data_IF_188703482009
#
_entry.id   IF_188703482009
#
_cell.length_a   1.000
_cell.length_b   1.000
_cell.length_c   1.000
_cell.angle_alpha   90.00
_cell.angle_beta   90.00
_cell.angle_gamma   90.00
#
_symmetry.space_group_name_H-M   'P 1'
#
loop_
_entity.id
_entity.type
_entity.pdbx_description
1 polymer ?
#
# COMPACT_ATOMS: atom_id res chain seq x y z
N UNK A 1 1.93 7.26 -11.30
CA UNK A 1 1.23 7.62 -10.46
C UNK A 1 1.65 6.77 -9.38
N UNK A 2 2.73 7.55 -7.91
CA UNK A 2 2.92 6.22 -6.73
C UNK A 2 1.78 6.01 -6.28
N UNK A 3 1.64 5.14 -5.15
CA UNK A 3 0.93 4.16 -4.19
C UNK A 3 0.39 5.71 -3.71
N UNK A 4 0.74 6.21 -2.97
CA UNK A 4 0.21 7.49 -2.08
C UNK A 4 -0.64 8.63 -2.86
N UNK A 5 -0.01 8.99 -4.28
CA UNK A 5 -0.66 10.03 -4.57
C UNK A 5 -1.92 9.19 -5.30
N UNK A 6 -1.87 8.05 -5.30
CA UNK A 6 -2.78 7.24 -5.78
C UNK A 6 -4.49 7.28 -4.19
N UNK A 7 -3.61 7.11 -3.49
CA UNK A 7 -4.36 7.18 -2.12
C UNK A 7 -5.21 8.74 -2.04
N UNK A 8 -4.20 9.68 -1.95
CA UNK A 8 -4.48 10.80 -2.20
C UNK A 8 -5.98 11.39 -3.22
N UNK A 9 -5.63 10.37 -4.26
CA UNK A 9 -6.95 10.34 -4.78
C UNK A 9 -8.38 9.97 -4.17
N UNK A 10 -8.06 8.61 -3.97
CA UNK A 10 -8.98 7.72 -3.59
C UNK A 10 -9.56 8.62 -1.50
N UNK A 11 -8.65 9.07 -1.07
CA UNK A 11 -9.72 9.97 0.25
C UNK A 11 -10.01 11.10 -0.26
N UNK A 12 -10.21 11.65 -1.71
CA UNK A 12 -10.55 12.83 -1.96
C UNK A 12 -12.09 12.53 -2.73
N UNK A 13 -12.90 13.84 -2.72
CA UNK A 13 -14.24 13.71 -3.19
C UNK A 13 -14.30 12.64 -4.66
N UNK A 14 -13.41 12.64 -5.16
CA UNK A 14 -12.93 11.99 -6.73
C UNK A 14 -13.07 10.58 -6.46
N UNK A 15 -13.33 9.76 -5.15
CA UNK A 15 -12.85 8.71 -4.54
C UNK A 15 -14.23 7.42 -5.70
N UNK A 16 -15.45 8.11 -5.84
CA UNK A 16 -15.98 6.62 -6.25
C UNK A 16 -15.31 7.02 -7.85
N UNK A 17 -15.02 8.32 -8.29
CA UNK A 17 -14.86 8.21 -9.92
C UNK A 17 -13.63 7.28 -10.12
N UNK A 18 -12.51 7.66 -9.13
CA UNK A 18 -11.40 6.56 -9.43
C UNK A 18 -11.44 5.24 -9.14
N UNK A 19 -12.32 4.79 -8.11
CA UNK A 19 -12.90 3.23 -8.06
C UNK A 19 -13.20 3.06 -9.18
N UNK A 20 -14.46 3.73 -10.29
CA UNK A 20 -14.60 3.56 -11.17
C UNK A 20 -14.06 3.12 -12.43
N UNK A 21 -13.30 3.54 -12.74
CA UNK A 21 -11.65 4.08 -13.67
C UNK A 21 -11.03 2.62 -13.42
N UNK A 22 -10.54 2.40 -11.88
CA UNK A 22 -10.03 1.34 -12.03
C UNK A 22 -10.86 -0.01 -12.18
N UNK A 23 -11.72 -0.07 -11.79
CA UNK A 23 -12.71 -1.15 -12.24
C UNK A 23 -12.88 -1.34 -14.25
N UNK A 24 -13.13 -0.33 -14.91
CA UNK A 24 -13.48 -0.20 -16.14
C UNK A 24 -11.95 -0.65 -16.79
N UNK A 25 -10.93 -0.21 -16.18
CA UNK A 25 -9.62 -0.51 -16.50
C UNK A 25 -9.22 -1.66 -16.62
N UNK A 26 -9.78 -2.92 -14.97
CA UNK A 26 -9.56 -4.06 -14.70
C UNK A 26 -10.63 -4.88 -15.97
N UNK A 27 -11.45 -4.40 -16.10
CA UNK A 27 -12.50 -5.34 -16.94
C UNK A 27 -11.83 -5.40 -18.63
N UNK A 28 -11.19 -4.49 -18.89
CA UNK A 28 -10.62 -4.52 -20.47
C UNK A 28 -9.09 -4.46 -20.35
N UNK A 29 -8.02 -4.60 -19.71
CA UNK A 29 -6.66 -4.63 -19.30
C UNK A 29 -6.97 -5.84 -17.71
N UNK A 30 -7.17 -7.09 -17.64
CA UNK A 30 -7.28 -7.24 -16.39
C UNK A 30 -5.39 -7.68 -16.40
N UNK A 31 -4.75 -8.02 -17.18
CA UNK A 31 -3.52 -8.54 -16.89
C UNK A 31 -2.19 -7.41 -17.17
N UNK A 32 -2.90 -6.19 -17.52
CA UNK A 32 -1.80 -5.11 -17.45
C UNK A 32 -0.62 -4.96 -15.94
N UNK A 33 0.10 -4.55 -16.15
CA UNK A 33 1.05 -4.27 -14.98
C UNK A 33 0.25 -3.12 -14.27
N UNK A 34 -0.45 -1.96 -15.13
CA UNK A 34 -0.78 -0.90 -14.58
C UNK A 34 -2.29 -0.87 -13.38
N UNK A 35 -2.76 -2.41 -14.26
CA UNK A 35 -4.27 -2.31 -13.30
C UNK A 35 -3.77 -3.54 -11.99
N UNK A 36 -3.07 -4.11 -12.12
CA UNK A 36 -2.10 -5.06 -11.27
C UNK A 36 -1.95 -4.15 -10.02
N UNK A 37 -1.07 -2.95 -10.19
CA UNK A 37 -0.80 -1.76 -9.21
C UNK A 37 -1.61 -1.26 -8.44
N UNK A 38 -2.78 -0.67 -9.24
CA UNK A 38 -4.08 0.17 -8.96
C UNK A 38 -4.62 -0.63 -8.01
N UNK A 39 -4.82 -1.52 -8.34
CA UNK A 39 -6.07 -2.32 -7.52
C UNK A 39 -5.37 -3.23 -6.30
N UNK A 40 -3.85 -3.42 -6.16
CA UNK A 40 -3.49 -3.27 -5.06
C UNK A 40 -3.83 -2.31 -4.27
N UNK A 41 -2.94 -1.30 -4.37
CA UNK A 41 -3.33 -0.07 -3.43
C UNK A 41 -4.94 0.26 -3.42
N UNK A 42 -5.78 -0.20 -4.42
CA UNK A 42 -7.38 -0.33 -3.82
C UNK A 42 -7.80 -0.87 -3.37
N UNK A 43 -6.88 -2.14 -3.08
CA UNK A 43 -7.12 -3.29 -1.85
C UNK A 43 -6.79 -2.27 -0.06
N UNK A 44 -5.81 -1.80 -0.61
CA UNK A 44 -5.40 -1.25 0.93
C UNK A 44 -6.41 -0.44 1.36
N UNK A 45 -6.66 0.58 0.55
CA UNK A 45 -7.25 1.37 0.97
C UNK A 45 -9.06 1.39 1.07
N UNK A 46 -9.64 0.16 0.78
CA UNK A 46 -10.86 -0.52 1.38
C UNK A 46 -10.11 -1.48 2.55
N UNK A 47 -9.18 -1.32 3.17
CA UNK A 47 -8.98 -2.31 4.19
C UNK A 47 -8.72 -3.73 3.90
N UNK A 48 -8.69 -3.93 2.54
CA UNK A 48 -8.72 -5.42 2.12
C UNK A 48 -7.40 -5.72 2.60
N UNK A 49 -6.61 -5.81 3.38
CA UNK A 49 -5.08 -5.86 3.80
C UNK A 49 -4.81 -7.30 3.01
N UNK A 50 -5.20 -8.59 3.61
CA UNK A 50 -4.86 -9.99 2.72
C UNK A 50 -5.04 -9.89 1.66
N UNK A 51 -6.15 -9.37 0.83
CA UNK A 51 -5.91 -9.27 -0.37
C UNK A 51 -4.84 -8.54 -1.23
N UNK A 52 -4.98 -7.26 -0.60
CA UNK A 52 -3.69 -6.34 -0.72
C UNK A 52 -2.04 -7.01 -0.94
N UNK A 53 -2.34 -7.71 0.29
CA UNK A 53 -0.70 -8.49 0.54
C UNK A 53 -0.72 -9.75 -0.33
N UNK A 54 -1.58 -9.87 -0.78
CA UNK A 54 -2.04 -11.25 -1.91
C UNK A 54 -1.33 -10.63 -2.82
N UNK A 55 -2.16 -9.99 -3.24
CA UNK A 55 -1.70 -8.94 -4.97
C UNK A 55 -0.38 -8.32 -5.09
N UNK A 56 0.85 -8.18 -3.88
CA UNK A 56 1.69 -7.87 -4.29
C UNK A 56 2.96 -8.47 -5.18
N UNK A 57 2.80 -9.54 -5.19
CA UNK A 57 3.45 -10.47 -6.77
C UNK A 57 3.03 -10.26 -7.80
N UNK A 58 1.69 -10.07 -8.39
CA UNK A 58 1.65 -9.33 -9.16
C UNK A 58 2.46 -8.07 -9.71
N UNK A 59 2.64 -7.18 -8.78
CA UNK A 59 3.10 -5.70 -8.76
C UNK A 59 4.70 -5.70 -9.35
N UNK A 60 5.08 -6.86 -9.86
CA UNK A 60 6.64 -6.94 -9.90
C UNK A 60 7.61 -6.12 -9.30
N UNK A 61 8.57 -5.16 -9.49
CA UNK A 61 9.11 -4.21 -9.12
C UNK A 61 8.85 -3.52 -8.18
N UNK A 62 7.65 -3.47 -8.04
CA UNK A 62 6.76 -1.69 -7.90
C UNK A 62 6.33 -1.63 -6.36
N UNK A 63 6.49 -3.32 -6.31
CA UNK A 63 6.18 -3.84 -4.30
C UNK A 63 6.92 -3.58 -3.95
N UNK A 64 8.62 -3.09 -4.64
CA UNK A 64 10.05 -2.74 -3.52
C UNK A 64 9.53 -1.22 -3.38
N UNK A 65 8.78 -0.21 -3.94
CA UNK A 65 9.41 1.01 -4.27
C UNK A 65 9.18 1.23 -2.23
N UNK A 66 9.34 2.66 -1.54
CA UNK A 66 9.67 2.84 -0.93
C UNK A 66 7.83 2.79 0.25
N UNK A 67 7.01 3.22 -0.68
CA UNK A 67 5.72 3.60 -0.38
C UNK A 67 4.80 2.37 -0.49
N UNK A 68 5.50 1.48 -1.19
CA UNK A 68 4.49 -0.06 -1.41
C UNK A 68 4.79 -0.61 -0.20
N UNK A 69 6.48 -0.41 0.34
CA UNK A 69 7.06 -1.16 1.24
C UNK A 69 6.56 -0.55 2.59
N UNK A 70 5.81 0.97 2.77
CA UNK A 70 5.43 1.25 3.75
C UNK A 70 3.86 0.78 4.16
N UNK A 71 2.96 0.88 2.81
CA UNK A 71 1.73 0.13 3.27
C UNK A 71 1.50 -1.40 3.07
N UNK A 72 3.03 -2.11 2.71
CA UNK A 72 2.80 -3.73 3.47
C UNK A 72 3.49 -3.66 4.70
N UNK A 73 4.05 -2.81 5.35
CA UNK A 73 4.76 -3.00 7.07
C UNK A 73 3.07 -2.53 8.09
N UNK A 74 2.36 -1.34 7.50
CA UNK A 74 1.47 -1.33 7.66
C UNK A 74 0.30 -2.02 7.67
N UNK A 75 -0.21 -3.12 6.38
CA UNK A 75 -1.23 -4.14 6.29
C UNK A 75 -0.85 -5.41 6.78
N UNK A 76 0.37 -5.49 7.44
CA UNK A 76 0.89 -6.84 8.52
C UNK A 76 0.64 -6.42 9.79
N UNK A 77 0.88 -5.11 10.29
CA UNK A 77 0.25 -4.73 11.53
C UNK A 77 -1.20 -4.86 11.49
N UNK A 78 -1.72 -4.40 11.11
CA UNK A 78 -3.33 -4.46 10.69
C UNK A 78 -4.02 -5.78 10.87
N UNK A 79 -3.11 -6.90 9.98
CA UNK A 79 -3.82 -8.16 10.54
C UNK A 79 -2.96 -9.58 11.91
N UNK A 80 -2.73 -8.31 12.47
CA UNK A 80 -1.52 -8.86 13.38
C UNK A 80 -0.45 -9.17 13.35
N UNK A 81 -0.02 -9.41 12.29
CA UNK A 81 1.59 -9.88 11.88
C UNK A 81 2.55 -8.40 12.13
N UNK A 82 2.24 -8.26 13.55
CA UNK A 82 2.73 -7.05 14.06
C UNK A 82 4.22 -6.75 13.77
N UNK A 83 5.29 -8.17 14.38
CA UNK A 83 6.49 -8.28 14.20
C UNK A 83 7.01 -8.13 13.21
N UNK A 84 6.23 -8.52 12.13
CA UNK A 84 7.08 -8.43 10.99
C UNK A 84 6.67 -7.46 10.15
N UNK A 85 5.58 -6.63 10.25
CA UNK A 85 5.37 -5.45 9.51
C UNK A 85 6.18 -4.24 10.16
N UNK A 86 6.38 -3.96 11.95
CA UNK A 86 7.57 -3.52 12.40
C UNK A 86 9.07 -3.37 11.80
N UNK A 87 9.28 -4.91 11.68
CA UNK A 87 10.55 -5.29 10.95
C UNK A 87 10.67 -4.40 9.41
N UNK A 88 9.59 -4.43 9.08
CA UNK A 88 9.83 -4.02 7.34
C UNK A 88 9.74 -2.41 7.70
N UNK A 89 8.80 -2.16 8.30
CA UNK A 89 9.11 -0.56 8.83
C UNK A 89 10.57 0.02 8.91
N UNK A 90 10.79 -0.79 9.99
CA UNK A 90 12.43 -0.38 10.68
C UNK A 90 13.48 -0.16 9.42
N UNK A 91 13.66 -1.51 8.87
CA UNK A 91 14.29 -1.66 7.42
C UNK A 91 13.81 -0.67 6.65
N UNK A 92 12.71 -0.05 6.23
CA UNK A 92 12.44 1.26 5.36
C UNK A 92 13.41 2.32 6.30
N UNK A 93 13.01 2.68 7.11
CA UNK A 93 13.35 3.74 8.10
C UNK A 93 15.15 3.62 7.82
N UNK A 94 15.47 2.48 8.05
CA UNK A 94 17.36 2.59 8.05
C UNK A 94 17.73 3.22 6.33
N UNK A 95 16.70 2.85 5.62
CA UNK A 95 16.77 3.53 4.23
C UNK A 95 16.47 5.19 4.06
N UNK A 96 15.85 5.43 4.63
CA UNK A 96 15.06 6.87 4.72
C UNK A 96 15.22 7.43 6.15
N UNK A 97 16.15 7.79 6.33
CA UNK A 97 16.08 8.32 8.14
C UNK A 97 15.41 9.47 8.37
N UNK A 98 15.40 10.53 7.55
CA UNK A 98 14.87 11.39 6.87
C UNK A 98 13.50 11.82 6.86
N UNK A 99 12.38 10.22 6.98
CA UNK A 99 10.68 9.89 6.79
C UNK A 99 11.00 10.26 8.17
N UNK A 100 10.51 11.33 8.91
CA UNK A 100 10.35 11.51 10.30
C UNK A 100 8.45 10.75 10.42
N UNK A 101 7.31 10.68 9.64
CA UNK A 101 6.15 9.80 9.69
C UNK A 101 6.49 8.42 9.91
N UNK A 102 7.70 7.89 9.41
CA UNK A 102 8.21 6.46 9.81
C UNK A 102 8.23 6.03 11.09
N UNK A 103 8.95 7.19 11.65
CA UNK A 103 9.14 6.88 12.99
C UNK A 103 8.22 7.42 13.66
N UNK A 104 7.45 8.40 13.60
CA UNK A 104 5.94 8.31 14.39
C UNK A 104 5.19 6.93 14.32
N UNK A 105 4.96 6.52 12.92
CA UNK A 105 4.15 5.46 12.93
C UNK A 105 4.97 4.15 13.47
N UNK A 106 6.22 4.07 13.67
CA UNK A 106 7.15 2.91 14.25
C UNK A 106 6.61 3.26 15.96
N UNK A 107 6.79 4.33 16.24
CA UNK A 107 6.59 4.63 18.06
C UNK A 107 5.40 4.06 18.30
N UNK A 108 4.03 4.29 17.52
CA UNK A 108 2.30 3.93 17.25
C UNK A 108 2.52 2.99 17.95
N UNK A 109 3.19 1.86 16.62
CA UNK A 109 3.13 0.63 16.50
C UNK A 109 3.38 -0.32 17.52
N UNK A 110 4.55 0.36 18.27
CA UNK A 110 5.61 -0.47 19.28
C UNK A 110 4.76 -0.22 20.81
N UNK A 111 3.86 1.05 20.73
CA UNK A 111 3.14 1.13 22.35
C UNK A 111 1.73 0.57 21.89
N UNK A 112 1.23 -0.14 21.43
CA UNK A 112 0.28 -1.10 21.57
C UNK A 112 0.51 -2.44 21.71
#
# INVERSE_FOLDING_TARGET
MSPFELLILLNSTESSNVQKEIGGVEERLPDSYLTKRAKSVLYFFEKKFEEFLKSLEHCGRFRFSPEMLYLQGSALVEIGRTQEGIKLLENLLIKFPDADYLRLVLERYKKN
#
